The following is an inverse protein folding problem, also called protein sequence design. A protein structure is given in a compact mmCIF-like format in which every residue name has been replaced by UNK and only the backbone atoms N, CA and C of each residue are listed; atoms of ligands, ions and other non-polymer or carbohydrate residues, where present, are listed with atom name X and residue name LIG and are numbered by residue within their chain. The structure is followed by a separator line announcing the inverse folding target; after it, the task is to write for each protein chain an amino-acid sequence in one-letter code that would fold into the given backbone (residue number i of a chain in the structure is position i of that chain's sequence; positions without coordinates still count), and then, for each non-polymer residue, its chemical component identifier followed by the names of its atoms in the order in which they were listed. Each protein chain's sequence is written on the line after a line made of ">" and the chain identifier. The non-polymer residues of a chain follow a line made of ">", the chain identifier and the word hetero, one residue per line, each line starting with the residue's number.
data_IF_786829643307
#
_entry.id   IF_786829643307
#
_cell.length_a   1.000
_cell.length_b   1.000
_cell.length_c   1.000
_cell.angle_alpha   90.00
_cell.angle_beta   90.00
_cell.angle_gamma   90.00
#
_symmetry.space_group_name_H-M   'P 1'
#
loop_
_entity.id
_entity.type
_entity.pdbx_description
1 polymer ?
#
# COMPACT_ATOMS: atom_id res chain seq x y z
N UNK A 1 10.70 -8.41 -19.26
CA UNK A 1 9.68 -7.38 -18.98
C UNK A 1 9.53 -6.75 -17.65
N UNK A 2 9.77 -5.55 -17.21
CA UNK A 2 9.51 -5.00 -16.27
C UNK A 2 7.75 -5.24 -15.61
N UNK A 3 7.55 -5.33 -14.32
CA UNK A 3 6.15 -5.46 -14.27
C UNK A 3 5.48 -3.81 -13.80
N UNK A 4 4.43 -3.65 -14.12
CA UNK A 4 3.76 -2.38 -13.96
C UNK A 4 3.86 -1.68 -12.56
N UNK A 5 3.67 -0.62 -11.94
CA UNK A 5 3.66 -0.20 -10.64
C UNK A 5 2.24 -0.89 -10.17
N UNK A 6 1.43 -0.79 -11.05
CA UNK A 6 -0.02 -1.35 -10.08
C UNK A 6 0.34 -2.94 -9.82
N UNK A 7 0.83 -4.07 -11.31
CA UNK A 7 1.11 -5.09 -11.09
C UNK A 7 2.11 -5.34 -9.58
N UNK A 8 3.24 -4.95 -9.67
CA UNK A 8 3.80 -4.27 -7.91
C UNK A 8 2.60 -4.05 -6.61
N UNK A 9 2.04 -3.00 -6.84
CA UNK A 9 1.09 -3.13 -6.33
C UNK A 9 0.12 -4.40 -5.44
N UNK A 10 -0.15 -4.86 -6.44
CA UNK A 10 -1.38 -6.08 -6.90
C UNK A 10 -0.55 -7.47 -5.92
N UNK A 11 1.08 -7.41 -6.07
CA UNK A 11 1.66 -8.44 -5.63
C UNK A 11 2.26 -8.26 -4.19
N UNK A 12 2.14 -6.46 -3.25
CA UNK A 12 2.15 -6.24 -2.40
C UNK A 12 0.79 -6.92 -1.46
N UNK A 13 -0.04 -6.27 -2.31
CA UNK A 13 -1.98 -7.09 -1.59
C UNK A 13 -1.63 -8.16 -1.10
N UNK A 14 -1.15 -9.20 -2.24
CA UNK A 14 -1.01 -10.50 -2.32
C UNK A 14 -0.29 -11.02 -0.87
N UNK A 15 1.01 -10.35 -0.60
CA UNK A 15 2.07 -10.60 0.40
C UNK A 15 1.26 -10.29 1.71
N UNK A 16 0.65 -9.04 1.40
CA UNK A 16 -0.41 -8.43 3.13
C UNK A 16 -1.21 -9.84 3.72
N UNK A 17 -2.09 -9.66 2.34
CA UNK A 17 -3.40 -10.92 2.70
C UNK A 17 -2.60 -11.82 3.48
N UNK A 18 -1.52 -13.09 2.97
CA UNK A 18 -1.05 -14.05 3.66
C UNK A 18 -0.55 -13.37 4.69
N UNK A 19 -0.52 -12.51 5.26
CA UNK A 19 0.22 -11.83 7.01
C UNK A 19 -0.86 -11.67 7.20
N UNK A 20 -1.79 -11.12 7.10
CA UNK A 20 -3.05 -10.79 8.11
C UNK A 20 -4.57 -11.25 7.67
N UNK A 21 -5.56 -11.47 8.58
CA UNK A 21 -6.36 -12.48 8.67
C UNK A 21 -7.83 -11.56 7.60
N UNK A 22 -7.95 -12.79 6.78
CA UNK A 22 -9.39 -12.25 5.82
C UNK A 22 -9.99 -10.88 6.23
N UNK A 23 -10.36 -10.77 7.52
CA UNK A 23 -11.37 -9.62 7.93
C UNK A 23 -10.65 -8.30 8.39
N UNK A 24 -9.10 -8.35 8.45
CA UNK A 24 -8.44 -7.19 8.70
C UNK A 24 -7.93 -7.03 6.63
N UNK A 25 -7.74 -7.84 6.51
CA UNK A 25 -7.55 -7.45 4.33
C UNK A 25 -8.55 -6.86 3.70
N UNK A 26 -9.92 -7.34 4.54
CA UNK A 26 -10.64 -7.18 3.66
C UNK A 26 -11.35 -5.53 4.05
N UNK A 27 -11.16 -4.86 5.53
CA UNK A 27 -11.36 -4.06 6.30
C UNK A 27 -10.60 -2.61 6.01
N UNK A 28 -9.21 -3.22 6.02
CA UNK A 28 -7.87 -1.83 5.93
C UNK A 28 -7.35 -1.66 4.62
N UNK A 29 -7.34 -3.50 3.61
CA UNK A 29 -6.28 -2.92 2.94
C UNK A 29 -7.11 -3.12 1.32
N UNK A 30 -8.02 -3.75 1.43
CA UNK A 30 -9.28 -3.47 -0.02
C UNK A 30 -9.91 -2.52 -0.53
N UNK A 31 -9.85 -1.67 0.45
CA UNK A 31 -10.67 -0.29 0.59
C UNK A 31 -9.50 0.68 -0.34
N UNK A 32 -8.20 0.39 0.07
CA UNK A 32 -7.11 1.03 -0.60
C UNK A 32 -7.03 1.56 -1.84
N UNK A 33 -7.05 2.49 -2.84
CA UNK A 33 -7.15 2.51 -4.14
C UNK A 33 -5.68 2.60 -4.50
N UNK A 34 -5.11 2.29 -5.99
CA UNK A 34 -3.72 2.65 -5.76
C UNK A 34 -3.83 3.66 -7.17
N UNK A 35 -3.13 4.79 -6.83
CA UNK A 35 -3.74 5.87 -7.62
C UNK A 35 -2.31 6.30 -8.86
N UNK A 36 -1.15 6.41 -8.18
CA UNK A 36 -0.01 6.11 -8.95
C UNK A 36 1.48 6.07 -8.58
N UNK A 37 2.65 5.98 -9.27
CA UNK A 37 3.94 5.40 -8.60
C UNK A 37 4.99 6.36 -9.37
N UNK A 38 6.02 7.28 -9.07
CA UNK A 38 7.19 7.76 -9.31
C UNK A 38 8.08 7.85 -9.26
N UNK A 39 8.53 6.76 -10.25
CA UNK A 39 10.01 6.19 -10.33
C UNK A 39 11.30 7.02 -9.77
N UNK A 40 10.68 8.38 -10.28
CA UNK A 40 11.83 9.51 -10.04
C UNK A 40 12.45 9.90 -8.39
N UNK A 41 11.30 9.75 -7.64
CA UNK A 41 11.40 9.82 -6.23
C UNK A 41 10.98 9.08 -5.54
N UNK A 42 10.58 7.52 -6.41
CA UNK A 42 10.41 6.32 -5.66
C UNK A 42 8.89 6.73 -4.66
N UNK A 43 8.34 7.38 -5.22
CA UNK A 43 7.06 7.60 -4.51
C UNK A 43 5.73 6.98 -4.70
N UNK A 44 5.09 5.94 -4.15
CA UNK A 44 3.89 5.19 -4.19
C UNK A 44 2.64 6.18 -3.61
N UNK A 45 1.91 6.46 -4.56
CA UNK A 45 0.77 7.07 -4.13
C UNK A 45 -0.52 6.24 -3.42
N UNK A 46 -1.47 5.94 -3.26
CA UNK A 46 -2.48 5.14 -3.12
C UNK A 46 -3.57 6.14 -2.26
N UNK A 47 -4.58 6.06 -2.42
CA UNK A 47 -5.94 6.94 -1.43
C UNK A 47 -6.90 6.06 -0.91
N UNK A 48 -7.41 6.60 0.60
CA UNK A 48 -7.80 5.61 1.20
C UNK A 48 -8.95 6.55 2.02
N UNK A 49 -9.84 5.56 2.18
CA UNK A 49 -11.28 6.56 2.32
C UNK A 49 -11.69 7.24 3.23
N UNK A 50 -10.77 7.57 4.66
CA UNK A 50 -10.52 8.19 6.07
C UNK A 50 -9.21 8.47 6.12
N UNK A 51 -9.28 9.90 6.69
CA UNK A 51 -7.80 9.65 7.98
C UNK A 51 -8.00 8.48 9.04
N UNK A 52 -8.99 8.23 9.34
CA UNK A 52 -9.08 7.10 10.42
C UNK A 52 -8.55 5.77 9.63
N UNK A 53 -8.73 5.18 8.67
CA UNK A 53 -7.54 4.32 7.82
C UNK A 53 -6.33 4.77 8.01
N UNK A 54 -5.88 6.15 7.34
CA UNK A 54 -4.53 6.20 7.64
C UNK A 54 -3.92 6.17 8.85
N UNK A 55 -4.22 6.58 9.76
CA UNK A 55 -3.75 6.44 11.48
C UNK A 55 -4.19 5.03 11.49
N UNK A 56 -5.21 3.92 11.43
CA UNK A 56 -5.46 3.17 11.85
C UNK A 56 -3.93 2.01 11.28
N UNK A 57 -3.71 2.52 9.88
CA UNK A 57 -2.41 1.66 8.75
C UNK A 57 -0.95 1.81 9.61
N UNK A 58 -0.69 3.08 9.90
CA UNK A 58 0.27 3.79 10.22
C UNK A 58 0.73 3.18 11.56
N UNK A 59 -0.80 2.85 12.59
CA UNK A 59 -0.51 2.33 14.02
C UNK A 59 -0.25 1.18 14.09
N UNK A 60 -1.04 0.16 12.75
CA UNK A 60 -0.65 -1.07 12.94
C UNK A 60 0.11 -1.71 12.37
N UNK A 61 -0.10 -1.39 11.16
CA UNK A 61 0.37 -2.25 9.54
C UNK A 61 1.85 -1.32 9.08
N UNK A 62 2.31 -0.58 9.66
CA UNK A 62 3.49 0.29 9.64
C UNK A 62 4.63 -0.82 8.84
N UNK A 63 5.31 -1.51 9.75
CA UNK A 63 5.80 -2.50 9.82
C UNK A 63 6.16 -3.67 8.45
N UNK A 64 4.67 -4.26 8.16
CA UNK A 64 4.23 -4.79 7.34
C UNK A 64 4.35 -4.57 6.23
N UNK A 65 3.71 -2.94 5.52
CA UNK A 65 3.83 -2.02 4.41
C UNK A 65 5.19 -1.80 3.82
N UNK A 66 5.98 -1.33 5.49
CA UNK A 66 7.50 -1.28 4.57
C UNK A 66 7.80 -2.17 4.00
N UNK A 67 8.01 -3.70 4.93
CA UNK A 67 8.74 -4.73 4.32
C UNK A 67 8.06 -4.98 2.98
N UNK A 68 6.70 -5.18 2.66
CA UNK A 68 6.56 -5.66 1.12
C UNK A 68 6.43 -4.91 0.19
N UNK A 69 6.60 -3.30 0.77
CA UNK A 69 6.62 -2.18 -0.39
C UNK A 69 8.16 -2.88 -0.51
N UNK A 70 9.37 -2.93 0.44
CA UNK A 70 11.12 -3.18 -0.17
C UNK A 70 10.84 -4.27 -0.68
N UNK A 71 10.42 -5.17 -0.29
CA UNK A 71 10.15 -6.16 -1.47
C UNK A 71 9.86 -6.16 -2.74
N UNK A 72 9.05 -5.37 -3.07
CA UNK A 72 8.14 -5.44 -4.59
C UNK A 72 9.04 -3.87 -4.90
N UNK A 73 9.24 -3.16 -4.35
CA UNK A 73 9.46 -2.15 -4.84
C UNK A 73 11.16 -1.53 -5.17
N UNK A 74 11.39 -2.27 -3.83
CA UNK A 74 12.91 -1.93 -3.37
C UNK A 74 13.39 -0.83 -2.65
N UNK A 75 14.37 -0.96 -1.76
CA UNK A 75 14.78 0.42 -0.85
C UNK A 75 14.63 1.52 -1.15
N UNK A 76 14.48 2.79 -0.17
CA UNK A 76 13.84 3.97 -0.89
C UNK A 76 12.60 4.20 -1.44
N UNK A 77 11.65 3.28 -1.50
CA UNK A 77 10.59 3.63 -1.69
C UNK A 77 9.76 4.52 -0.85
N UNK A 78 8.84 5.54 -1.06
CA UNK A 78 8.26 5.92 -0.12
C UNK A 78 6.53 5.80 -0.34
N UNK A 79 5.64 5.47 0.92
CA UNK A 79 4.42 5.70 0.63
C UNK A 79 3.44 6.84 0.92
N UNK A 80 3.01 7.48 0.26
CA UNK A 80 2.02 8.89 0.29
C UNK A 80 0.30 8.47 0.27
N UNK A 81 0.05 8.45 1.64
CA UNK A 81 -1.56 8.41 1.61
C UNK A 81 -2.35 9.49 1.59
N UNK A 82 -3.24 9.48 0.37
CA UNK A 82 -3.92 10.30 -0.07
C UNK A 82 -5.78 10.46 0.79
N UNK A 83 -6.43 10.74 0.99
CA UNK A 83 -7.98 10.74 1.35
C UNK A 83 -8.71 10.86 -0.44
N UNK A 84 -9.35 9.72 -0.31
CA UNK A 84 -10.09 9.45 -1.63
C UNK A 84 -11.77 11.09 -1.50
N UNK A 85 -11.83 12.41 -2.03
CA UNK A 85 -12.57 12.88 -1.83
C UNK A 85 -13.85 12.91 -2.96
N UNK A 86 -14.86 12.78 -2.05
CA UNK A 86 -16.42 12.38 -2.90
C UNK A 86 -17.41 13.68 -3.24
#
# INVERSE_FOLDING_TARGET
>A
MLASPKALWDNCLALIRENVSEQHYNTWFKPIVFESYKPATKTLLVRVPSTFFYEYLEANFVDLLSKVLHQNFGDGIRLTLSLIHI
#
